data_IF_105737873585
#
_entry.id   IF_105737873585
#
_cell.length_a   1.000
_cell.length_b   1.000
_cell.length_c   1.000
_cell.angle_alpha   90.00
_cell.angle_beta   90.00
_cell.angle_gamma   90.00
#
_symmetry.space_group_name_H-M   'P 1'
#
loop_
_entity.id
_entity.type
_entity.pdbx_description
1 polymer ?
#
# COMPACT_ATOMS: atom_id res chain seq x y z
N UNK A 1 6.55 24.00 7.45
CA UNK A 1 5.44 23.34 8.05
C UNK A 1 5.92 21.76 9.10
N UNK A 2 5.02 22.03 10.17
CA UNK A 2 5.95 20.68 11.25
C UNK A 2 5.29 19.79 10.50
N UNK A 3 6.22 18.55 10.61
CA UNK A 3 4.87 16.95 10.07
C UNK A 3 3.96 16.83 10.97
N UNK A 4 3.17 16.64 10.64
CA UNK A 4 1.76 15.84 11.24
C UNK A 4 0.96 14.41 10.27
N UNK A 5 0.22 13.61 11.74
CA UNK A 5 -0.48 12.84 10.72
C UNK A 5 -1.61 13.16 9.95
N UNK A 6 -2.09 13.18 8.55
CA UNK A 6 -3.18 13.64 7.77
C UNK A 6 -4.04 12.14 7.29
N UNK A 7 -5.17 12.15 7.70
CA UNK A 7 -5.89 11.18 7.18
C UNK A 7 -6.24 11.70 5.51
N UNK A 8 -5.98 10.33 4.89
CA UNK A 8 -6.52 10.53 3.06
C UNK A 8 -7.21 10.10 2.80
N UNK A 9 -7.44 8.67 3.04
CA UNK A 9 -8.71 8.22 3.09
C UNK A 9 -9.41 8.08 4.43
N UNK A 10 -10.43 7.53 4.94
CA UNK A 10 -11.74 7.79 5.97
C UNK A 10 -12.76 6.76 5.43
N UNK A 11 -12.66 5.57 5.52
CA UNK A 11 -14.01 4.82 5.70
C UNK A 11 -14.39 4.89 4.02
N UNK A 12 -13.20 4.54 3.23
CA UNK A 12 -13.56 4.61 1.78
C UNK A 12 -13.64 5.93 1.02
N UNK A 13 -13.53 6.80 1.92
CA UNK A 13 -13.71 8.81 0.80
C UNK A 13 -12.47 9.08 1.16
N UNK A 14 -12.16 9.86 -0.25
CA UNK A 14 -11.04 10.58 -0.13
C UNK A 14 -11.40 12.07 0.69
N UNK A 15 -10.67 12.04 1.93
CA UNK A 15 -10.87 13.18 2.57
C UNK A 15 -9.91 14.29 2.70
N UNK A 16 -8.43 14.17 2.08
CA UNK A 16 -7.44 15.00 2.09
C UNK A 16 -6.79 14.90 0.80
N UNK A 17 -5.36 15.52 0.42
CA UNK A 17 -4.51 15.34 -0.83
C UNK A 17 -3.16 15.69 0.05
N UNK A 18 -2.33 14.99 -0.26
CA UNK A 18 -1.11 15.29 -0.41
C UNK A 18 -0.88 16.89 -1.22
N UNK A 19 -0.21 17.69 -0.23
CA UNK A 19 0.21 18.96 -0.88
C UNK A 19 1.21 19.94 -0.14
N UNK A 20 1.49 20.70 -1.02
CA UNK A 20 2.79 21.80 -0.42
C UNK A 20 1.60 22.98 0.01
N UNK A 21 2.57 24.26 0.28
CA UNK A 21 1.95 25.12 1.14
C UNK A 21 0.70 25.83 -0.16
N UNK A 22 1.54 25.86 -1.73
CA UNK A 22 0.80 26.83 -2.55
C UNK A 22 -0.08 25.90 -3.07
N UNK A 23 0.29 25.01 -3.05
CA UNK A 23 -1.09 23.89 -3.51
C UNK A 23 -2.76 23.83 -2.43
N UNK A 24 -2.14 23.52 -1.40
CA UNK A 24 -3.06 23.60 -0.09
C UNK A 24 -3.73 25.28 -0.09
N UNK A 25 -3.00 25.84 -0.23
CA UNK A 25 -3.97 27.64 -0.45
C UNK A 25 -4.63 27.41 -1.41
N UNK A 26 -4.38 27.05 -2.77
CA UNK A 26 -5.11 26.77 -4.08
C UNK A 26 -6.36 26.25 -3.75
N UNK A 27 -6.35 25.02 -2.82
CA UNK A 27 -7.35 24.23 -3.20
C UNK A 27 -8.30 24.37 -1.92
N UNK A 28 -7.80 25.47 -0.93
CA UNK A 28 -8.90 25.74 0.35
C UNK A 28 -8.45 24.33 1.60
N UNK A 29 -7.25 24.27 1.47
CA UNK A 29 -6.65 22.59 2.56
C UNK A 29 -5.66 23.27 3.05
N UNK A 30 -5.48 22.44 4.44
CA UNK A 30 -4.61 22.32 5.42
C UNK A 30 -3.08 22.27 4.73
N UNK A 31 -1.94 22.38 4.79
CA UNK A 31 -0.78 21.60 4.00
C UNK A 31 -0.48 20.87 4.90
N UNK A 32 -0.79 19.78 3.71
CA UNK A 32 -0.12 18.03 4.21
C UNK A 32 1.53 17.96 4.49
N UNK A 33 1.85 18.59 4.76
CA UNK A 33 3.41 18.38 4.95
C UNK A 33 4.41 17.13 3.94
N UNK A 34 3.89 17.34 2.78
CA UNK A 34 4.47 16.14 1.93
C UNK A 34 5.23 16.96 0.82
N UNK A 35 5.77 18.34 0.57
CA UNK A 35 6.51 18.30 0.33
C UNK A 35 8.04 18.44 0.32
N UNK A 36 8.81 17.45 -0.41
CA UNK A 36 10.26 17.29 0.36
C UNK A 36 11.42 16.86 -0.67
N UNK A 37 12.58 17.47 -0.99
CA UNK A 37 13.64 17.44 -1.60
C UNK A 37 14.58 15.91 -1.32
N UNK A 38 15.09 15.27 -2.41
CA UNK A 38 15.45 14.32 -1.94
C UNK A 38 17.46 14.66 -0.84
N UNK A 39 18.22 15.54 -1.69
CA UNK A 39 19.25 16.66 -1.26
C UNK A 39 18.91 17.84 -1.19
N UNK A 40 19.49 18.26 -0.17
CA UNK A 40 19.17 20.02 0.17
C UNK A 40 19.54 20.81 -1.20
N UNK A 41 20.06 21.02 -2.36
CA UNK A 41 19.94 21.45 -3.15
C UNK A 41 19.59 20.62 -4.41
N UNK A 42 18.30 19.90 -4.78
CA UNK A 42 17.11 19.62 -4.80
C UNK A 42 15.79 20.56 -4.91
N UNK A 43 15.14 20.38 -5.96
CA UNK A 43 14.21 21.08 -6.07
C UNK A 43 12.87 20.18 -5.29
N UNK A 44 12.37 20.44 -4.57
CA UNK A 44 11.31 20.13 -3.34
C UNK A 44 10.27 19.94 -4.53
N UNK A 45 9.60 18.80 -4.55
CA UNK A 45 8.20 17.87 -4.93
C UNK A 45 7.43 17.38 -4.18
N UNK A 46 6.06 17.73 -4.09
CA UNK A 46 4.99 17.19 -3.42
C UNK A 46 4.82 15.62 -3.52
N UNK A 47 5.34 14.78 -2.24
CA UNK A 47 5.82 13.65 -2.31
C UNK A 47 5.03 12.37 -1.18
N UNK A 48 5.02 11.31 -1.48
CA UNK A 48 4.75 10.70 -0.57
C UNK A 48 5.63 10.47 0.62
N UNK A 49 5.60 10.53 1.94
CA UNK A 49 6.10 9.86 2.65
C UNK A 49 5.95 8.61 3.40
N UNK A 50 5.23 8.45 4.46
CA UNK A 50 5.28 7.00 5.77
C UNK A 50 3.57 7.12 5.42
N UNK A 51 3.64 6.36 4.30
CA UNK A 51 1.84 6.57 3.83
C UNK A 51 1.69 5.22 4.68
N UNK A 52 0.67 5.45 5.34
CA UNK A 52 0.41 4.08 6.21
C UNK A 52 -1.11 3.37 6.25
N UNK A 53 -1.31 2.18 5.64
CA UNK A 53 -2.63 1.71 6.10
C UNK A 53 -2.89 1.76 7.39
N UNK A 54 -3.91 2.21 8.55
CA UNK A 54 -4.23 2.08 10.03
C UNK A 54 -4.38 0.44 10.50
N UNK A 55 -4.33 0.38 11.01
CA UNK A 55 -4.56 -1.26 12.08
C UNK A 55 -6.29 -1.21 12.04
N UNK A 56 -6.61 -2.55 11.93
CA UNK A 56 -7.75 -2.85 12.01
C UNK A 56 -7.43 -3.62 13.34
N UNK A 57 -8.61 -4.77 13.42
CA UNK A 57 -8.58 -5.93 14.51
C UNK A 57 -8.27 -7.29 14.26
N UNK A 58 -7.74 -8.32 14.89
CA UNK A 58 -7.48 -9.17 15.09
C UNK A 58 -6.20 -10.11 14.50
N UNK A 59 -5.42 -11.31 14.20
CA UNK A 59 -4.28 -11.48 13.84
C UNK A 59 -4.36 -11.96 12.87
N UNK A 60 -3.08 -12.54 12.53
CA UNK A 60 -2.82 -12.77 11.07
C UNK A 60 -3.32 -14.70 10.79
N UNK A 61 -3.35 -15.33 12.35
CA UNK A 61 -3.72 -16.40 12.51
C UNK A 61 -5.08 -16.96 12.33
N UNK A 62 -6.01 -15.47 12.93
CA UNK A 62 -7.60 -15.54 13.06
C UNK A 62 -7.92 -15.14 11.31
N UNK A 63 -7.28 -14.56 10.71
CA UNK A 63 -7.49 -14.09 9.45
C UNK A 63 -7.00 -15.42 8.63
N UNK A 64 -6.13 -16.03 8.39
CA UNK A 64 -6.27 -17.27 7.83
C UNK A 64 -7.15 -18.31 8.09
N UNK A 65 -7.19 -18.56 9.43
CA UNK A 65 -8.51 -19.82 10.21
C UNK A 65 -10.35 -19.20 9.63
N UNK A 66 -10.35 -17.60 9.03
CA UNK A 66 -11.41 -17.22 8.18
C UNK A 66 -11.36 -17.00 6.83
N UNK A 67 -10.67 -17.80 6.27
CA UNK A 67 -10.20 -17.71 4.78
C UNK A 67 -10.12 -19.18 4.15
N UNK A 68 -12.02 -19.06 3.56
CA UNK A 68 -12.01 -20.20 2.68
C UNK A 68 -11.17 -21.16 1.94
N UNK A 69 -10.61 -20.02 1.12
CA UNK A 69 -9.94 -20.06 -0.26
C UNK A 69 -9.09 -19.17 -0.15
N UNK A 70 -7.73 -19.16 -0.27
CA UNK A 70 -7.06 -17.86 -1.00
C UNK A 70 -5.70 -17.93 -1.26
N UNK A 71 -4.81 -17.03 -1.27
CA UNK A 71 -3.60 -17.12 -1.19
C UNK A 71 -2.98 -15.73 0.07
N UNK A 72 -1.68 -16.71 1.22
CA UNK A 72 -1.19 -15.67 1.68
C UNK A 72 0.09 -15.05 0.44
N UNK A 73 0.29 -13.90 0.82
CA UNK A 73 0.95 -13.45 -0.58
C UNK A 73 2.82 -12.35 0.20
N UNK A 74 3.82 -12.68 0.36
CA UNK A 74 4.89 -11.35 0.63
C UNK A 74 5.60 -11.65 0.00
N UNK A 75 6.69 -10.51 0.03
CA UNK A 75 7.94 -10.25 -0.80
C UNK A 75 7.81 -10.07 -2.18
N UNK A 76 7.24 -8.28 -2.37
CA UNK A 76 7.38 -8.14 -3.61
C UNK A 76 8.89 -8.39 -4.76
N UNK A 77 8.16 -9.09 -5.87
CA UNK A 77 9.44 -9.39 -6.99
C UNK A 77 9.23 -8.50 -8.00
N UNK A 78 8.47 -8.10 -8.46
CA UNK A 78 8.51 -7.64 -9.62
C UNK A 78 6.69 -6.37 -9.62
N UNK A 79 6.42 -5.35 -10.50
CA UNK A 79 5.03 -5.07 -10.13
C UNK A 79 5.20 -3.92 -11.84
N UNK A 80 4.06 -3.58 -12.15
CA UNK A 80 3.64 -2.71 -13.29
C UNK A 80 2.28 -2.18 -12.42
N UNK A 81 2.63 -0.76 -13.28
CA UNK A 81 1.36 0.40 -12.28
C UNK A 81 1.07 1.05 -13.94
N UNK A 82 0.17 1.34 -14.11
CA UNK A 82 -0.10 2.41 -15.42
C UNK A 82 0.05 3.66 -14.89
N UNK A 83 0.19 4.76 -16.10
CA UNK A 83 0.54 6.11 -15.38
C UNK A 83 -0.49 6.79 -14.77
N UNK A 84 -2.07 6.41 -14.88
CA UNK A 84 -2.91 6.98 -13.89
C UNK A 84 -3.14 6.38 -12.76
N UNK A 85 -2.23 5.11 -12.41
CA UNK A 85 -2.63 4.39 -11.23
C UNK A 85 -3.96 3.41 -11.20
N UNK A 86 -4.21 3.01 -12.24
CA UNK A 86 -5.64 2.37 -12.49
C UNK A 86 -5.53 1.10 -12.21
N UNK A 87 -4.40 0.72 -13.10
CA UNK A 87 -4.18 -0.77 -12.86
C UNK A 87 -2.92 -0.92 -12.31
N UNK A 88 -3.20 -1.91 -11.87
CA UNK A 88 -1.77 -2.51 -11.27
C UNK A 88 -1.92 -4.43 -11.76
N UNK A 89 -0.54 -4.67 -11.71
CA UNK A 89 0.21 -5.93 -11.27
C UNK A 89 1.09 -6.35 -10.27
N UNK A 90 0.66 -7.15 -9.25
CA UNK A 90 2.37 -7.27 -8.71
C UNK A 90 2.79 -9.19 -8.61
N UNK A 91 3.70 -9.53 -8.70
CA UNK A 91 4.54 -10.48 -8.42
C UNK A 91 5.12 -10.55 -7.35
N UNK A 92 5.10 -11.41 -6.19
CA UNK A 92 5.78 -11.75 -5.05
C UNK A 92 6.62 -13.03 -5.14
N UNK A 93 7.39 -12.99 -4.26
CA UNK A 93 8.43 -14.36 -4.29
C UNK A 93 7.62 -15.33 -4.00
N UNK A 94 7.08 -15.53 -2.66
CA UNK A 94 6.44 -16.57 -2.35
C UNK A 94 4.80 -16.03 -2.19
N UNK A 95 4.34 -17.39 -1.79
CA UNK A 95 2.50 -17.22 -1.40
C UNK A 95 2.81 -18.39 -0.84
N UNK A 96 1.70 -18.65 -0.10
CA UNK A 96 0.91 -20.02 0.98
C UNK A 96 -0.40 -20.06 0.14
N UNK A 97 -0.77 -21.22 -0.54
CA UNK A 97 -2.01 -21.54 -0.38
C UNK A 97 -3.10 -21.53 0.52
N UNK A 98 -4.05 -21.24 1.10
CA UNK A 98 -5.03 -21.55 2.07
C UNK A 98 -6.63 -22.09 1.59
N UNK A 99 -6.77 -23.41 2.32
CA UNK A 99 -7.48 -23.81 1.96
C UNK A 99 -8.52 -24.45 3.37
N UNK A 100 -9.80 -24.01 3.36
CA UNK A 100 -10.78 -24.04 4.89
C UNK A 100 -9.82 -23.46 6.16
N UNK A 101 -9.42 -22.60 6.05
CA UNK A 101 -8.70 -22.16 7.13
C UNK A 101 -7.40 -22.16 7.25
N UNK A 102 -6.64 -22.83 6.48
CA UNK A 102 -4.96 -23.57 6.66
C UNK A 102 -4.43 -23.41 5.40
N UNK A 103 -2.94 -23.51 5.97
CA UNK A 103 -2.38 -22.94 4.59
C UNK A 103 -1.66 -24.87 4.96
N UNK A 104 -2.10 -24.95 3.18
CA UNK A 104 -2.09 -26.56 2.61
C UNK A 104 -0.63 -26.64 1.81
N UNK A 105 0.04 -25.22 1.51
CA UNK A 105 0.88 -25.79 0.59
C UNK A 105 1.82 -24.67 -0.09
N UNK A 106 3.29 -24.21 -0.13
CA UNK A 106 3.72 -23.06 -0.59
C UNK A 106 3.64 -22.50 -2.69
N UNK A 107 3.56 -21.52 -2.83
CA UNK A 107 3.64 -21.32 -4.65
C UNK A 107 4.44 -20.52 -4.75
N UNK A 108 5.21 -20.83 -5.72
CA UNK A 108 6.18 -19.69 -6.02
C UNK A 108 5.60 -18.61 -7.00
N UNK A 109 6.15 -17.45 -6.99
CA UNK A 109 5.79 -16.49 -7.93
C UNK A 109 3.95 -16.25 -7.81
N UNK A 110 3.60 -15.83 -7.24
CA UNK A 110 1.86 -15.96 -7.13
C UNK A 110 2.42 -14.39 -7.88
N UNK A 111 1.30 -14.38 -8.75
CA UNK A 111 0.33 -12.74 -9.53
C UNK A 111 -0.72 -12.17 -9.38
N UNK A 112 -0.36 -11.19 -8.72
CA UNK A 112 -2.17 -10.44 -8.44
C UNK A 112 -2.09 -9.65 -9.12
N UNK A 113 -3.38 -9.15 -9.67
CA UNK A 113 -3.57 -7.98 -10.47
C UNK A 113 -5.24 -7.16 -9.96
N UNK A 114 -5.38 -5.96 -10.49
CA UNK A 114 -6.74 -5.47 -10.51
C UNK A 114 -6.83 -3.81 -10.83
N UNK A 115 -7.92 -3.62 -10.47
CA UNK A 115 -7.90 -2.24 -10.99
C UNK A 115 -8.31 -1.39 -9.22
N UNK A 116 -7.65 -0.61 -9.00
CA UNK A 116 -6.95 -0.14 -7.94
C UNK A 116 -7.90 0.29 -7.03
N UNK A 117 -9.45 1.10 -7.62
CA UNK A 117 -10.56 1.23 -6.76
C UNK A 117 -11.42 0.06 -6.30
N UNK A 118 -11.73 -0.65 -6.80
CA UNK A 118 -11.79 -2.46 -6.78
C UNK A 118 -11.25 -3.14 -5.93
N UNK A 119 -10.29 -3.19 -6.02
CA UNK A 119 -8.86 -3.85 -5.11
C UNK A 119 -9.25 -3.41 -3.64
N UNK A 120 -9.18 -1.83 -3.59
CA UNK A 120 -9.46 -1.51 -2.48
C UNK A 120 -10.38 -1.39 -1.71
N UNK A 121 -11.67 -1.28 -2.52
CA UNK A 121 -13.04 -1.64 -1.81
C UNK A 121 -13.35 -3.42 -1.56
N UNK A 122 -12.73 -4.20 -2.07
CA UNK A 122 -12.59 -5.50 -1.77
C UNK A 122 -11.86 -5.88 -0.70
N UNK A 123 -11.29 -4.69 0.34
CA UNK A 123 -10.66 -5.02 1.73
C UNK A 123 -11.79 -5.05 2.30
N UNK A 124 -11.95 -6.37 2.94
CA UNK A 124 -12.82 -6.92 4.15
C UNK A 124 -11.79 -7.45 5.59
N UNK A 125 -10.64 -7.48 5.82
CA UNK A 125 -10.13 -7.35 7.28
C UNK A 125 -8.40 -7.04 6.86
N UNK A 126 -8.37 -6.18 7.82
CA UNK A 126 -7.11 -5.75 8.61
C UNK A 126 -6.58 -6.03 9.76
N UNK A 127 -5.46 -6.68 10.13
CA UNK A 127 -4.69 -7.13 10.96
C UNK A 127 -4.74 -6.31 12.40
N UNK A 128 -4.76 -6.12 13.44
CA UNK A 128 -4.66 -5.29 14.37
C UNK A 128 -2.93 -4.63 14.74
N UNK A 129 -2.80 -4.47 15.32
CA UNK A 129 -1.73 -3.11 15.58
C UNK A 129 -0.97 -3.70 16.32
N UNK A 130 -1.19 -5.48 16.96
CA UNK A 130 0.52 -6.30 16.95
C UNK A 130 0.98 -6.74 15.99
N UNK A 131 0.39 -6.66 15.11
CA UNK A 131 0.36 -7.11 13.43
C UNK A 131 1.29 -6.47 12.48
N UNK A 132 1.21 -5.15 13.50
CA UNK A 132 1.38 -4.02 12.12
C UNK A 132 2.71 -3.12 12.51
N UNK A 133 3.52 -2.89 11.01
CA UNK A 133 4.91 -3.27 10.85
C UNK A 133 5.33 -2.26 9.44
N UNK A 134 6.09 -1.46 9.94
CA UNK A 134 7.21 -0.25 9.03
C UNK A 134 7.91 -1.53 7.99
N UNK A 135 7.34 -1.37 6.52
CA UNK A 135 7.95 -2.19 5.30
C UNK A 135 8.63 -0.46 4.86
N UNK A 136 10.39 -0.70 4.83
CA UNK A 136 11.08 0.04 3.80
C UNK A 136 11.14 0.00 2.39
N UNK A 137 11.37 1.23 1.75
CA UNK A 137 10.73 1.41 0.08
C UNK A 137 12.24 2.22 -0.09
N UNK A 138 13.45 1.71 -0.66
CA UNK A 138 14.19 2.38 -0.93
C UNK A 138 14.95 3.19 -1.99
N UNK A 139 13.59 3.06 -2.78
CA UNK A 139 14.07 3.58 -4.50
C UNK A 139 12.52 3.80 -5.01
N UNK A 140 12.18 5.20 -3.66
CA UNK A 140 10.62 5.70 -4.35
C UNK A 140 10.83 6.88 -4.80
N UNK A 141 10.81 6.57 -6.59
CA UNK A 141 11.07 7.38 -7.75
C UNK A 141 9.99 8.38 -7.98
N UNK A 142 10.21 10.02 -8.08
CA UNK A 142 9.37 10.87 -8.57
C UNK A 142 9.96 11.88 -9.97
N UNK A 143 9.40 12.62 -11.17
CA UNK A 143 9.14 13.64 -11.83
C UNK A 143 8.61 14.40 -11.91
N UNK A 144 8.72 15.49 -12.13
CA UNK A 144 9.70 16.57 -12.82
C UNK A 144 10.40 17.21 -11.60
N UNK A 145 11.59 17.51 -11.57
CA UNK A 145 13.01 16.58 -11.81
C UNK A 145 12.44 15.42 -11.48
N UNK A 146 13.24 14.54 -11.82
CA UNK A 146 13.79 13.06 -11.29
C UNK A 146 14.62 12.79 -9.80
N UNK A 147 13.65 12.42 -9.04
CA UNK A 147 14.42 11.83 -7.90
C UNK A 147 14.08 10.97 -6.98
N UNK A 148 14.84 10.23 -6.21
CA UNK A 148 14.58 9.19 -5.91
C UNK A 148 14.48 9.55 -4.00
N UNK A 149 13.57 8.94 -3.32
CA UNK A 149 13.79 8.71 -1.67
C UNK A 149 13.84 7.15 -1.29
N UNK A 150 14.58 7.76 -0.01
CA UNK A 150 13.51 6.58 1.06
C UNK A 150 12.27 6.97 1.91
N UNK A 151 11.73 5.69 2.01
CA UNK A 151 10.54 6.23 2.76
C UNK A 151 9.86 4.28 3.37
N UNK A 152 8.79 4.55 4.68
CA UNK A 152 8.40 3.34 4.84
C UNK A 152 7.04 3.24 4.59
N UNK A 153 6.49 2.46 4.49
CA UNK A 153 5.29 2.43 4.59
C UNK A 153 4.60 1.60 5.57
N UNK A 154 3.36 1.84 6.93
CA UNK A 154 3.07 1.22 7.95
C UNK A 154 1.74 0.22 7.44
N UNK A 155 1.93 -1.22 7.64
CA UNK A 155 0.43 -1.79 7.56
C UNK A 155 0.65 -3.01 8.38
N UNK A 156 -0.69 -3.92 8.29
CA UNK A 156 -0.79 -5.41 8.72
C UNK A 156 -1.19 -5.85 7.59
N UNK A 157 -1.12 -7.48 7.94
CA UNK A 157 -1.31 -8.47 7.11
C UNK A 157 -3.31 -7.98 6.88
N UNK A 158 -3.64 -7.91 5.31
CA UNK A 158 -4.81 -7.46 4.90
C UNK A 158 -5.47 -8.36 3.98
N UNK A 159 -6.53 -8.59 4.10
CA UNK A 159 -7.28 -9.38 2.92
C UNK A 159 -8.08 -8.48 2.25
N UNK A 160 -8.13 -9.55 0.82
CA UNK A 160 -8.76 -8.38 -0.13
C UNK A 160 -9.36 -9.68 -0.95
N UNK A 161 -10.90 -9.53 -1.26
CA UNK A 161 -11.68 -10.18 -1.80
C UNK A 161 -11.43 -10.47 -3.45
N UNK A 162 -12.18 -11.90 -3.68
CA UNK A 162 -12.42 -11.72 -5.27
C UNK A 162 -11.37 -11.51 -5.94
N UNK A 163 -9.86 -11.32 -5.22
CA UNK A 163 -8.78 -10.72 -6.01
C UNK A 163 -7.79 -11.85 -7.01
N UNK A 164 -8.09 -11.49 -8.67
CA UNK A 164 -7.48 -12.45 -9.11
C UNK A 164 -5.48 -13.04 -8.80
N UNK A 165 -5.67 -14.01 -8.57
CA UNK A 165 -4.15 -14.53 -8.82
C UNK A 165 -3.96 -15.69 -9.24
N UNK A 166 -2.94 -15.66 -10.02
CA UNK A 166 -1.97 -16.44 -10.68
C UNK A 166 -0.93 -17.01 -10.26
N UNK A 167 -1.03 -18.17 -10.25
CA UNK A 167 0.39 -18.90 -10.21
C UNK A 167 1.19 -19.50 -10.85
N UNK A 168 2.21 -19.86 -11.14
CA UNK A 168 2.97 -20.63 -12.06
C UNK A 168 2.93 -21.92 -11.43
N UNK A 169 2.32 -22.96 -12.47
CA UNK A 169 2.37 -24.75 -12.14
C UNK A 169 3.52 -25.16 -12.66
#
# INVERSE_FOLDING_TARGET
VPGRKVDIIKDGILVNQQTSRDIAQRLGLDPSSNMKASYGDDFPLVRMTNFCLAPGKGSLDELIANTAKGYLVDFTKTWSIDDNRNNFQFTTEIGWKIVDGKIVGIVKEPTYYGITTEFWNSCDWVCGPEEWQYHGTFHCGKGEPGQVMQLSHGVAPTRFKDTVVKVKM
#
